data_IF_901349852605
#
_entry.id   IF_901349852605
#
_cell.length_a   1.000
_cell.length_b   1.000
_cell.length_c   1.000
_cell.angle_alpha   90.00
_cell.angle_beta   90.00
_cell.angle_gamma   90.00
#
_symmetry.space_group_name_H-M   'P 1'
#
loop_
_entity.id
_entity.type
_entity.pdbx_description
1 polymer ?
#
# COMPACT_ATOMS: atom_id res chain seq x y z
N UNK A 1 10.70 -14.43 -23.72
CA UNK A 1 10.32 -13.78 -23.01
C UNK A 1 10.77 -12.09 -23.67
N UNK A 2 9.69 -11.35 -22.97
CA UNK A 2 9.69 -10.32 -23.71
C UNK A 2 10.57 -9.47 -22.35
N UNK A 3 11.29 -8.04 -23.42
CA UNK A 3 11.84 -6.85 -22.70
C UNK A 3 11.20 -5.53 -22.10
N UNK A 4 11.07 -4.93 -21.26
CA UNK A 4 10.60 -3.22 -21.25
C UNK A 4 11.77 -3.07 -20.40
N UNK A 5 12.56 -1.87 -20.58
CA UNK A 5 13.26 -0.93 -19.69
C UNK A 5 13.97 -1.84 -19.02
N UNK A 6 14.98 -3.00 -19.82
CA UNK A 6 16.00 -3.35 -19.21
C UNK A 6 15.42 -5.05 -18.75
N UNK A 7 14.42 -5.13 -17.97
CA UNK A 7 13.81 -5.83 -17.34
C UNK A 7 13.31 -6.83 -18.18
N UNK A 8 13.05 -8.58 -17.81
CA UNK A 8 12.44 -9.73 -18.30
C UNK A 8 10.86 -9.42 -17.76
N UNK A 9 9.91 -9.35 -18.43
CA UNK A 9 8.54 -9.84 -18.56
C UNK A 9 8.35 -11.04 -18.06
N UNK A 10 7.33 -11.00 -17.33
CA UNK A 10 6.74 -12.31 -17.11
C UNK A 10 5.82 -12.97 -18.00
N UNK A 11 5.93 -14.29 -18.12
CA UNK A 11 4.75 -14.64 -19.85
C UNK A 11 3.55 -15.14 -19.58
N UNK A 12 3.57 -15.51 -17.83
CA UNK A 12 2.09 -15.95 -17.63
C UNK A 12 1.79 -15.46 -16.22
N UNK A 13 0.74 -15.56 -15.28
CA UNK A 13 0.48 -15.22 -14.20
C UNK A 13 1.27 -16.14 -12.69
N UNK A 14 1.11 -17.86 -13.49
CA UNK A 14 1.86 -18.26 -12.88
C UNK A 14 3.54 -18.11 -12.85
N UNK A 15 4.19 -18.10 -13.34
CA UNK A 15 5.63 -17.50 -13.45
C UNK A 15 5.22 -15.90 -12.28
N UNK A 16 4.29 -15.11 -12.83
CA UNK A 16 4.48 -13.68 -11.25
C UNK A 16 4.42 -14.24 -10.29
N UNK A 17 2.96 -15.01 -10.20
CA UNK A 17 2.97 -15.47 -8.66
C UNK A 17 4.44 -16.32 -7.82
N UNK A 18 4.64 -16.89 -8.52
CA UNK A 18 5.97 -17.79 -8.30
C UNK A 18 7.09 -17.36 -7.63
N UNK A 19 7.30 -16.62 -9.04
CA UNK A 19 8.42 -15.32 -8.29
C UNK A 19 8.20 -14.49 -7.01
N UNK A 20 7.29 -14.06 -6.82
CA UNK A 20 6.78 -13.25 -5.77
C UNK A 20 6.83 -14.23 -4.29
N UNK A 21 6.03 -15.38 -5.19
CA UNK A 21 6.43 -16.33 -3.69
C UNK A 21 7.86 -16.66 -3.01
N UNK A 22 8.96 -16.80 -3.92
CA UNK A 22 10.44 -17.08 -3.93
C UNK A 22 10.55 -15.68 -3.10
N UNK A 23 10.38 -14.53 -3.53
CA UNK A 23 11.43 -13.58 -3.32
C UNK A 23 10.54 -13.24 -1.68
N UNK A 24 9.48 -13.50 -1.59
CA UNK A 24 8.87 -13.24 -0.02
C UNK A 24 9.82 -14.24 0.81
N UNK A 25 9.76 -15.67 0.27
CA UNK A 25 10.51 -16.30 1.06
C UNK A 25 11.77 -16.43 1.54
N UNK A 26 12.81 -15.78 0.57
CA UNK A 26 13.83 -15.59 0.48
C UNK A 26 14.43 -13.91 1.54
N UNK A 27 13.41 -13.27 1.43
CA UNK A 27 13.26 -12.49 2.51
C UNK A 27 13.11 -12.83 4.07
N UNK A 28 12.03 -13.66 4.04
CA UNK A 28 12.01 -14.82 5.50
C UNK A 28 13.31 -15.14 5.89
N UNK A 29 14.02 -16.22 5.00
CA UNK A 29 15.17 -16.37 5.07
C UNK A 29 15.92 -15.37 5.84
N UNK A 30 16.38 -14.59 5.44
CA UNK A 30 17.13 -13.63 5.79
C UNK A 30 17.12 -12.78 7.15
N UNK A 31 15.58 -13.07 7.14
CA UNK A 31 14.71 -12.11 8.51
C UNK A 31 15.54 -13.20 9.74
N UNK A 32 15.51 -14.30 9.84
CA UNK A 32 16.17 -15.28 10.70
C UNK A 32 17.82 -14.84 11.12
N UNK A 33 17.81 -13.89 11.22
CA UNK A 33 19.34 -13.33 11.75
C UNK A 33 18.75 -13.67 13.60
N UNK A 34 20.25 -13.88 14.12
CA UNK A 34 20.05 -13.82 15.60
C UNK A 34 19.60 -12.80 16.40
N UNK A 35 19.10 -11.57 16.13
CA UNK A 35 18.39 -10.82 16.44
C UNK A 35 17.15 -10.84 16.37
N UNK A 36 16.56 -11.91 16.91
CA UNK A 36 15.32 -11.78 17.16
C UNK A 36 15.01 -10.83 18.71
N UNK A 37 14.80 -9.68 17.98
CA UNK A 37 14.65 -8.58 19.51
C UNK A 37 13.36 -9.09 19.95
N UNK A 38 12.93 -10.14 20.98
CA UNK A 38 12.15 -10.11 21.32
C UNK A 38 11.57 -8.89 22.22
N UNK A 39 10.98 -8.35 21.13
CA UNK A 39 9.70 -7.23 21.31
C UNK A 39 9.38 -7.77 22.55
N UNK A 40 9.53 -7.18 23.61
CA UNK A 40 9.31 -7.11 24.89
C UNK A 40 7.95 -6.96 24.93
N UNK A 41 6.55 -7.48 24.38
CA UNK A 41 5.28 -7.01 24.62
C UNK A 41 4.74 -6.83 26.14
N UNK A 42 5.19 -6.31 26.80
CA UNK A 42 5.25 -6.28 28.51
C UNK A 42 4.08 -4.86 28.61
N UNK A 43 4.65 -3.80 28.04
CA UNK A 43 4.02 -2.43 27.79
C UNK A 43 2.87 -2.53 26.85
N UNK A 44 1.51 -2.60 26.72
CA UNK A 44 0.87 -2.00 25.81
C UNK A 44 0.25 -0.66 25.88
N UNK A 45 1.08 0.73 25.72
CA UNK A 45 0.68 1.73 25.71
C UNK A 45 -0.56 1.88 25.00
N UNK A 46 -1.84 2.65 25.16
CA UNK A 46 -2.89 3.03 24.11
C UNK A 46 -2.77 4.04 23.83
N UNK A 47 -2.23 3.53 22.28
CA UNK A 47 -2.11 4.78 21.52
C UNK A 47 -3.58 5.56 20.86
N UNK A 48 -3.44 6.69 20.34
CA UNK A 48 -4.72 6.69 20.10
C UNK A 48 -4.74 7.37 18.22
N UNK A 49 -5.06 6.61 17.69
CA UNK A 49 -4.86 6.93 16.67
C UNK A 49 -5.71 8.08 16.10
N UNK A 50 -5.00 9.04 15.31
CA UNK A 50 -5.14 10.12 14.90
C UNK A 50 -5.46 10.19 12.86
N UNK A 51 -6.60 9.75 12.77
CA UNK A 51 -6.86 9.43 11.53
C UNK A 51 -7.10 10.76 10.68
N UNK A 52 -6.52 11.67 9.78
CA UNK A 52 -6.96 12.41 8.69
C UNK A 52 -8.07 11.80 7.89
N UNK A 53 -8.89 12.39 7.70
CA UNK A 53 -10.34 12.41 6.44
C UNK A 53 -9.24 11.95 4.92
N UNK A 54 -8.00 12.91 5.22
CA UNK A 54 -7.31 12.58 3.44
C UNK A 54 -6.50 11.67 3.80
N UNK A 55 -6.17 11.20 4.28
CA UNK A 55 -5.37 9.61 4.66
C UNK A 55 -5.93 7.96 4.53
N UNK A 56 -7.39 8.46 5.15
CA UNK A 56 -8.16 7.50 4.78
C UNK A 56 -8.01 7.43 2.79
N UNK A 57 -8.00 7.94 2.51
CA UNK A 57 -8.67 8.03 0.79
C UNK A 57 -7.20 7.16 0.16
N UNK A 58 -5.90 8.05 0.65
CA UNK A 58 -4.59 8.02 0.20
C UNK A 58 -3.70 7.18 0.50
N UNK A 59 -4.58 6.19 1.35
CA UNK A 59 -3.75 5.30 2.51
C UNK A 59 -2.57 4.14 1.92
N UNK A 60 -3.06 3.96 0.46
CA UNK A 60 -1.92 3.05 0.00
C UNK A 60 -1.88 3.65 -1.65
N UNK A 61 -1.01 2.85 -2.07
CA UNK A 61 -0.65 3.01 -3.79
C UNK A 61 -1.91 2.91 -5.01
N UNK A 62 -2.66 1.99 -4.53
CA UNK A 62 -4.03 1.24 -4.76
C UNK A 62 -4.98 2.21 -4.81
N UNK A 63 -5.17 2.62 -3.56
CA UNK A 63 -6.59 4.20 -3.48
C UNK A 63 -6.12 5.23 -3.65
N UNK A 64 -4.47 6.01 -4.07
CA UNK A 64 -4.14 6.71 -4.65
C UNK A 64 -4.57 6.91 -6.04
N UNK A 65 -4.41 5.68 -6.83
CA UNK A 65 -4.51 5.13 -8.07
C UNK A 65 -6.48 5.25 -8.71
N UNK A 66 -7.13 5.23 -7.51
CA UNK A 66 -8.65 4.85 -7.75
C UNK A 66 -9.08 6.14 -7.91
N UNK A 67 -9.60 6.00 -9.17
CA UNK A 67 -10.80 7.43 -9.58
C UNK A 67 -12.10 7.27 -8.39
N UNK A 68 -12.46 6.40 -8.19
CA UNK A 68 -13.83 6.56 -7.16
C UNK A 68 -13.25 6.43 -6.28
N UNK A 69 -12.13 6.27 -4.89
CA UNK A 69 -11.35 7.26 -3.73
C UNK A 69 -10.99 8.38 -4.05
N UNK A 70 -10.87 9.20 -5.28
CA UNK A 70 -10.64 10.54 -5.04
C UNK A 70 -11.86 11.25 -5.34
N UNK A 71 -12.97 11.03 -5.77
CA UNK A 71 -13.91 11.41 -6.27
C UNK A 71 -14.85 11.69 -4.41
N UNK A 72 -14.82 10.19 -3.41
CA UNK A 72 -15.15 10.07 -2.43
C UNK A 72 -14.52 10.99 -1.48
N UNK A 73 -13.33 11.14 -1.78
CA UNK A 73 -12.58 12.17 -0.87
C UNK A 73 -13.15 13.58 -1.56
N UNK A 74 -13.04 13.91 -2.40
CA UNK A 74 -13.39 15.50 -2.81
C UNK A 74 -14.99 15.74 -2.24
N UNK A 75 -15.60 14.62 -2.34
CA UNK A 75 -17.15 14.43 -2.04
C UNK A 75 -17.46 15.46 -0.81
N UNK A 76 -16.79 14.75 0.32
CA UNK A 76 -16.52 15.33 1.66
C UNK A 76 -16.01 16.70 2.08
N UNK A 77 -14.96 16.93 1.61
CA UNK A 77 -14.32 18.51 1.23
C UNK A 77 -15.67 19.00 1.07
N UNK A 78 -16.12 19.86 1.49
CA UNK A 78 -17.09 20.95 1.56
C UNK A 78 -16.48 22.15 0.77
N UNK A 79 -16.67 21.74 -0.96
CA UNK A 79 -16.26 22.84 -2.12
C UNK A 79 -17.71 23.72 -2.07
N UNK A 80 -17.12 24.82 -1.32
CA UNK A 80 -18.06 26.40 -1.74
C UNK A 80 -18.52 26.37 -2.92
N UNK A 81 -19.84 26.47 -3.02
CA UNK A 81 -20.89 26.26 -4.54
C UNK A 81 -19.96 27.82 -4.76
N UNK A 82 -19.09 28.29 -5.65
CA UNK A 82 -19.11 29.12 -6.27
C UNK A 82 -20.20 29.03 -7.36
N UNK A 83 -21.19 29.91 -7.53
CA UNK A 83 -22.32 29.80 -8.24
C UNK A 83 -21.87 29.24 -10.12
N UNK A 84 -20.71 29.11 -10.51
CA UNK A 84 -20.74 28.96 -11.86
C UNK A 84 -20.69 27.10 -12.43
N UNK A 85 -21.26 26.74 -11.06
CA UNK A 85 -21.41 24.94 -12.30
C UNK A 85 -22.82 24.68 -12.44
N UNK A 86 -23.18 24.91 -13.70
CA UNK A 86 -24.10 25.00 -14.56
C UNK A 86 -24.40 23.14 -15.00
#
# INVERSE_FOLDING_TARGET
AEFMNNRRLFNDKDELESSMFNYINLKKEKQESPYKTKVDLSSFEDETIKIEYKDYYFSNVIARSSKTMLNCNNSKLEVKRTGTEG
#
